data_IF_817353219996
#
_entry.id   IF_817353219996
#
_cell.length_a   1.000
_cell.length_b   1.000
_cell.length_c   1.000
_cell.angle_alpha   90.00
_cell.angle_beta   90.00
_cell.angle_gamma   90.00
#
_symmetry.space_group_name_H-M   'P 1'
#
loop_
_entity.id
_entity.type
_entity.pdbx_description
1 polymer ?
#
# COMPACT_ATOMS: atom_id res chain seq x y z
N UNK A 1 -43.28 40.70 72.22
CA UNK A 1 -44.40 39.58 71.83
C UNK A 1 -44.06 38.14 72.36
N UNK A 2 -44.60 37.56 73.66
CA UNK A 2 -43.64 36.95 74.34
C UNK A 2 -44.21 35.30 73.55
N UNK A 3 -43.75 34.62 72.74
CA UNK A 3 -44.00 33.67 72.16
C UNK A 3 -43.69 33.07 72.86
N UNK A 4 -45.61 31.63 72.90
CA UNK A 4 -45.58 31.03 74.46
C UNK A 4 -45.33 29.53 73.65
N UNK A 5 -44.20 28.92 73.82
CA UNK A 5 -43.51 27.86 73.43
C UNK A 5 -44.69 26.73 73.84
N UNK A 6 -45.11 26.31 72.74
CA UNK A 6 -46.15 24.90 72.56
C UNK A 6 -45.00 23.93 71.91
N UNK A 7 -44.49 23.26 73.00
CA UNK A 7 -43.82 21.99 73.22
C UNK A 7 -43.85 20.74 71.56
N UNK A 8 -45.01 20.94 71.26
CA UNK A 8 -45.30 20.20 70.35
C UNK A 8 -45.29 20.86 68.94
N UNK A 9 -45.27 21.86 68.57
CA UNK A 9 -44.44 22.78 67.91
C UNK A 9 -43.52 23.15 67.00
N UNK A 10 -42.53 23.30 68.48
CA UNK A 10 -41.54 23.11 68.36
C UNK A 10 -40.16 21.50 68.32
N UNK A 11 -41.25 20.53 68.51
CA UNK A 11 -40.70 18.98 68.51
C UNK A 11 -40.87 19.21 67.07
N UNK A 12 -42.01 19.66 65.90
CA UNK A 12 -42.05 19.25 64.45
C UNK A 12 -41.64 20.38 63.88
N UNK A 13 -40.94 21.62 64.54
CA UNK A 13 -40.04 22.17 63.85
C UNK A 13 -38.63 21.67 63.45
N UNK A 14 -38.35 21.42 64.84
CA UNK A 14 -36.82 20.51 64.85
C UNK A 14 -37.08 19.68 63.86
N UNK A 15 -37.79 18.50 63.84
CA UNK A 15 -38.07 17.43 63.38
C UNK A 15 -38.06 17.50 61.75
N UNK A 16 -38.49 18.50 60.94
CA UNK A 16 -39.17 19.39 59.93
C UNK A 16 -37.61 19.53 59.47
N UNK A 17 -36.60 20.36 60.35
CA UNK A 17 -35.67 21.00 60.04
C UNK A 17 -34.44 19.41 59.87
N UNK A 18 -34.29 18.69 60.70
CA UNK A 18 -33.57 17.73 61.03
C UNK A 18 -33.69 16.73 59.45
N UNK A 19 -35.09 16.39 58.94
CA UNK A 19 -35.25 15.88 57.73
C UNK A 19 -34.98 16.37 56.78
N UNK A 20 -35.10 18.07 56.67
CA UNK A 20 -34.54 18.30 55.34
C UNK A 20 -33.16 18.71 55.29
N UNK A 21 -32.07 18.10 56.16
CA UNK A 21 -30.78 18.34 56.22
C UNK A 21 -30.59 16.84 55.75
N UNK A 22 -31.34 15.81 56.70
CA UNK A 22 -30.86 14.55 56.80
C UNK A 22 -31.29 13.91 54.84
N UNK A 23 -32.46 14.47 54.53
CA UNK A 23 -32.80 14.38 52.80
C UNK A 23 -31.51 14.96 51.87
N UNK A 24 -31.55 16.33 52.33
CA UNK A 24 -30.35 17.14 51.68
C UNK A 24 -28.75 16.09 50.96
N UNK A 25 -28.62 15.71 52.62
CA UNK A 25 -27.05 14.96 52.50
C UNK A 25 -27.25 13.88 51.91
N UNK A 26 -28.23 12.68 52.38
CA UNK A 26 -28.35 11.51 51.17
C UNK A 26 -28.55 11.95 49.53
N UNK A 27 -29.43 12.82 49.75
CA UNK A 27 -29.69 13.47 48.09
C UNK A 27 -27.98 13.49 47.54
N UNK A 28 -26.90 14.05 48.13
CA UNK A 28 -25.77 14.97 47.49
C UNK A 28 -24.72 13.00 47.36
N UNK A 29 -24.75 12.90 48.78
CA UNK A 29 -24.57 11.46 47.95
C UNK A 29 -24.89 10.69 47.43
N UNK A 30 -26.37 10.28 46.97
CA UNK A 30 -26.41 9.72 45.79
C UNK A 30 -26.08 10.16 44.58
N UNK A 31 -26.24 11.41 44.51
CA UNK A 31 -25.59 12.37 43.55
C UNK A 31 -24.11 11.52 42.71
N UNK A 32 -22.86 11.66 44.27
CA UNK A 32 -22.32 11.87 44.35
C UNK A 32 -21.53 10.01 44.19
N UNK A 33 -22.94 9.25 44.11
CA UNK A 33 -22.35 7.54 44.19
C UNK A 33 -22.87 6.89 42.46
N UNK A 34 -23.87 7.95 42.23
CA UNK A 34 -24.17 8.14 40.70
C UNK A 34 -23.21 8.62 39.34
N UNK A 35 -22.29 9.46 40.12
CA UNK A 35 -21.32 9.55 39.05
C UNK A 35 -20.43 8.21 38.96
N UNK A 36 -20.78 7.89 37.49
CA UNK A 36 -19.63 7.19 37.13
C UNK A 36 -18.46 7.88 36.67
N UNK A 37 -17.26 6.83 36.92
CA UNK A 37 -16.07 7.45 36.86
C UNK A 37 -15.66 8.10 35.42
N UNK A 38 -16.73 8.99 34.99
CA UNK A 38 -16.50 9.99 33.46
C UNK A 38 -14.79 10.41 33.74
N UNK A 39 -14.08 9.59 33.20
CA UNK A 39 -13.31 10.02 32.45
C UNK A 39 -13.34 11.49 31.47
N UNK A 40 -12.24 12.69 31.73
CA UNK A 40 -12.33 13.80 31.44
C UNK A 40 -12.94 13.67 29.84
N UNK A 41 -13.71 14.19 29.30
CA UNK A 41 -14.57 13.89 27.66
C UNK A 41 -13.53 14.93 27.00
N UNK A 42 -12.32 14.57 26.49
CA UNK A 42 -11.73 14.51 25.11
C UNK A 42 -11.93 15.45 23.62
N UNK A 43 -11.87 16.67 23.59
CA UNK A 43 -12.31 17.04 22.41
C UNK A 43 -11.18 17.40 21.59
N UNK A 44 -10.28 15.99 20.99
CA UNK A 44 -9.46 15.95 20.36
C UNK A 44 -9.65 16.28 18.67
N UNK A 45 -9.12 17.68 17.87
CA UNK A 45 -9.10 17.38 16.44
C UNK A 45 -8.29 15.97 15.64
N UNK A 46 -9.54 15.25 14.80
CA UNK A 46 -9.01 14.56 13.91
C UNK A 46 -8.43 14.34 12.80
N UNK A 47 -7.40 13.97 12.36
CA UNK A 47 -6.66 13.94 11.23
C UNK A 47 -6.75 12.59 10.78
N UNK A 48 -6.27 12.37 9.50
CA UNK A 48 -6.39 11.00 8.71
C UNK A 48 -5.11 10.15 9.00
N UNK A 49 -4.30 11.01 9.76
CA UNK A 49 -3.00 10.40 10.18
C UNK A 49 -2.34 10.79 11.56
N UNK A 50 -3.59 11.10 12.13
CA UNK A 50 -2.88 11.44 13.89
C UNK A 50 -3.21 10.53 14.77
N UNK A 51 -2.38 10.13 15.43
CA UNK A 51 -2.86 9.19 16.54
C UNK A 51 -2.61 9.38 18.30
N UNK A 52 -3.70 9.03 18.22
CA UNK A 52 -4.10 9.98 20.06
C UNK A 52 -3.97 8.74 20.96
N UNK A 53 -2.84 7.97 21.89
CA UNK A 53 -3.29 7.40 23.38
C UNK A 53 -3.61 8.46 24.47
N UNK A 54 -4.27 8.03 24.91
CA UNK A 54 -4.89 8.79 26.38
C UNK A 54 -4.69 7.75 27.30
N UNK A 55 -3.65 7.85 28.40
CA UNK A 55 -4.10 7.44 29.46
C UNK A 55 -4.45 8.42 30.90
N UNK A 56 -5.60 8.00 31.13
CA UNK A 56 -6.41 8.68 32.13
C UNK A 56 -6.43 8.03 33.57
N UNK A 57 -5.86 8.67 34.21
CA UNK A 57 -6.35 7.71 35.82
C UNK A 57 -6.92 8.96 36.43
N UNK A 58 -7.30 8.67 38.01
CA UNK A 58 -7.76 9.42 39.24
C UNK A 58 -6.75 10.34 39.37
N UNK A 59 -5.63 10.59 39.64
CA UNK A 59 -4.55 11.41 39.66
C UNK A 59 -3.58 12.69 38.48
N UNK A 60 -4.36 12.18 37.02
CA UNK A 60 -3.91 12.91 36.16
C UNK A 60 -4.52 11.98 34.97
N UNK A 61 -3.83 13.24 33.82
CA UNK A 61 -4.06 12.54 32.36
C UNK A 61 -2.39 12.47 31.63
N UNK A 62 -2.13 11.53 30.89
CA UNK A 62 -1.10 12.02 30.07
C UNK A 62 -1.85 11.38 28.26
N UNK A 63 -1.70 12.13 27.37
CA UNK A 63 -2.17 12.76 26.04
C UNK A 63 -0.36 12.67 25.41
N UNK A 64 -0.29 11.06 24.68
CA UNK A 64 0.56 10.98 23.49
C UNK A 64 -0.01 11.09 22.48
N UNK A 65 0.30 12.37 21.39
CA UNK A 65 0.00 12.37 19.83
C UNK A 65 1.02 11.95 19.19
N UNK A 66 0.78 11.32 18.25
CA UNK A 66 1.82 11.05 16.99
C UNK A 66 1.03 12.01 15.83
N UNK A 67 1.86 12.42 14.97
CA UNK A 67 1.74 12.96 13.89
C UNK A 67 2.17 12.27 12.92
N UNK A 68 1.70 12.18 11.99
CA UNK A 68 2.30 11.15 11.04
C UNK A 68 3.54 10.30 10.81
N UNK A 69 3.66 8.73 11.47
CA UNK A 69 5.02 8.12 11.84
C UNK A 69 4.85 6.95 10.59
N UNK A 70 5.59 7.62 9.43
CA UNK A 70 5.15 6.87 8.46
C UNK A 70 6.54 5.39 8.56
N UNK A 71 5.29 4.24 8.87
CA UNK A 71 5.55 2.62 9.24
C UNK A 71 6.63 2.49 7.91
N UNK A 72 7.72 2.41 7.94
CA UNK A 72 8.96 1.91 6.76
C UNK A 72 8.55 0.42 6.27
N UNK A 73 8.15 0.47 4.76
CA UNK A 73 7.79 -1.11 4.47
C UNK A 73 9.03 -1.56 3.75
N UNK A 74 9.88 -2.65 3.71
CA UNK A 74 10.70 -3.09 3.47
C UNK A 74 10.49 -3.88 2.31
N UNK A 75 11.46 -3.76 1.10
CA UNK A 75 10.97 -4.64 0.28
C UNK A 75 11.81 -5.31 -0.29
N UNK A 76 12.29 -6.77 -0.11
CA UNK A 76 13.41 -7.85 -0.07
C UNK A 76 13.20 -8.04 -2.07
N UNK A 77 14.10 -7.83 -2.46
CA UNK A 77 14.46 -8.34 -3.34
C UNK A 77 15.52 -9.35 -3.56
N UNK A 78 14.80 -10.62 -4.01
CA UNK A 78 15.97 -11.75 -4.28
C UNK A 78 16.56 -12.07 -6.08
N UNK A 79 17.94 -11.38 -6.20
CA UNK A 79 18.30 -11.54 -7.34
C UNK A 79 19.01 -12.93 -7.92
N UNK A 80 19.04 -14.06 -8.60
CA UNK A 80 19.71 -14.79 -8.86
C UNK A 80 20.30 -14.38 -10.33
N UNK A 81 21.56 -14.21 -10.33
CA UNK A 81 22.22 -13.93 -11.48
C UNK A 81 23.14 -15.07 -11.75
N UNK A 82 22.15 -15.89 -12.60
CA UNK A 82 22.87 -17.15 -13.66
C UNK A 82 24.52 -16.53 -14.07
N UNK A 83 25.22 -17.07 -13.28
CA UNK A 83 26.98 -16.74 -13.87
C UNK A 83 27.46 -17.44 -15.22
N UNK A 84 26.70 -18.52 -15.59
CA UNK A 84 26.96 -19.24 -16.74
C UNK A 84 26.57 -18.72 -17.98
N UNK A 85 27.49 -18.56 -19.12
CA UNK A 85 27.27 -17.73 -20.52
C UNK A 85 26.55 -19.17 -21.10
N UNK A 86 26.83 -19.16 -22.06
CA UNK A 86 26.46 -20.24 -23.50
C UNK A 86 27.80 -21.51 -23.27
N UNK A 87 28.72 -21.70 -22.37
CA UNK A 87 29.94 -22.20 -22.26
C UNK A 87 30.00 -22.65 -20.58
N UNK A 88 29.25 -23.42 -20.32
CA UNK A 88 28.38 -23.71 -19.26
C UNK A 88 29.79 -23.75 -17.55
N UNK A 89 29.70 -23.02 -16.69
CA UNK A 89 30.91 -23.18 -15.38
C UNK A 89 30.75 -22.27 -14.40
N UNK A 90 29.87 -21.62 -13.84
CA UNK A 90 29.79 -20.92 -12.59
C UNK A 90 28.65 -21.17 -12.40
N UNK A 91 28.45 -21.38 -10.91
CA UNK A 91 27.77 -21.36 -9.82
C UNK A 91 26.95 -20.20 -9.75
N UNK A 92 25.31 -19.92 -9.89
CA UNK A 92 24.96 -19.08 -9.48
C UNK A 92 24.95 -18.25 -8.12
N UNK A 93 25.19 -16.72 -8.50
CA UNK A 93 25.30 -15.62 -6.95
C UNK A 93 24.02 -15.07 -6.87
N UNK A 94 23.65 -15.38 -5.83
CA UNK A 94 22.50 -14.91 -5.02
C UNK A 94 22.23 -13.62 -4.47
N UNK A 95 21.85 -12.33 -4.54
CA UNK A 95 22.38 -11.47 -4.15
C UNK A 95 21.17 -10.91 -3.53
N UNK A 96 21.38 -10.58 -2.10
CA UNK A 96 19.90 -9.86 -1.49
C UNK A 96 20.10 -8.36 -1.52
N UNK A 97 19.31 -7.37 -1.97
CA UNK A 97 18.87 -6.08 -1.99
C UNK A 97 17.64 -5.85 -0.93
N UNK A 98 17.81 -4.96 -0.49
CA UNK A 98 17.11 -4.33 0.73
C UNK A 98 16.83 -2.86 0.44
N UNK A 99 15.74 -2.88 -0.17
CA UNK A 99 15.04 -1.30 -0.06
C UNK A 99 13.89 -0.92 0.74
N UNK A 100 13.79 0.26 1.57
CA UNK A 100 13.23 0.24 2.71
C UNK A 100 12.24 2.10 2.15
N UNK A 101 11.20 1.61 2.14
CA UNK A 101 10.19 2.94 1.65
C UNK A 101 9.48 3.47 2.44
N UNK A 102 8.80 5.09 2.49
CA UNK A 102 8.38 5.64 3.05
C UNK A 102 6.85 5.78 2.58
N UNK A 103 5.82 5.95 3.19
CA UNK A 103 4.43 6.58 2.29
C UNK A 103 4.43 7.53 1.11
N UNK A 104 6.08 7.83 0.69
CA UNK A 104 5.51 8.86 -0.29
C UNK A 104 6.75 8.59 -0.99
N UNK A 105 7.70 7.36 -0.88
CA UNK A 105 8.70 6.77 -1.78
C UNK A 105 8.06 6.92 -2.92
N UNK A 106 8.70 7.06 -4.14
CA UNK A 106 7.98 6.89 -5.73
C UNK A 106 8.58 5.63 -6.27
N UNK A 107 8.82 4.64 -5.51
CA UNK A 107 8.68 2.94 -5.42
C UNK A 107 7.29 2.36 -5.79
N UNK A 108 6.45 2.67 -4.52
CA UNK A 108 5.28 2.20 -4.07
C UNK A 108 3.53 2.84 -4.99
N UNK A 109 3.98 4.23 -5.44
CA UNK A 109 2.99 4.68 -5.73
C UNK A 109 2.70 4.62 -7.29
N UNK A 110 4.17 3.86 -8.12
CA UNK A 110 4.35 4.10 -9.48
C UNK A 110 4.64 2.69 -9.70
N UNK A 111 4.04 1.85 -10.76
CA UNK A 111 4.09 0.79 -11.04
C UNK A 111 5.55 -0.01 -11.77
N UNK A 112 5.19 -1.06 -11.38
CA UNK A 112 7.12 -1.50 -12.05
C UNK A 112 7.63 -1.16 -13.75
N UNK A 113 8.11 -0.39 -13.58
CA UNK A 113 9.43 -0.28 -14.95
C UNK A 113 8.79 -0.02 -16.24
N UNK A 114 9.23 0.69 -16.88
CA UNK A 114 8.91 1.53 -18.32
C UNK A 114 7.56 2.47 -17.92
N UNK A 115 7.17 2.36 -17.13
CA UNK A 115 5.36 3.32 -16.64
C UNK A 115 6.23 3.93 -15.56
N UNK A 116 7.40 4.59 -15.41
CA UNK A 116 7.50 4.88 -14.07
C UNK A 116 7.53 6.69 -14.62
N UNK A 117 6.40 7.19 -14.58
CA UNK A 117 6.69 8.58 -15.12
C UNK A 117 7.48 8.96 -13.54
N UNK A 118 8.00 10.06 -14.44
CA UNK A 118 9.42 10.71 -13.37
C UNK A 118 8.96 12.05 -12.77
N UNK A 119 7.24 12.16 -13.08
CA UNK A 119 7.18 13.22 -12.96
C UNK A 119 5.61 13.10 -12.51
N UNK A 120 5.48 13.45 -10.95
CA UNK A 120 4.63 13.17 -9.99
C UNK A 120 2.79 13.58 -10.48
N UNK A 121 1.77 13.49 -10.61
CA UNK A 121 0.64 13.43 -11.29
C UNK A 121 0.44 13.16 -13.01
N UNK A 122 -0.40 12.39 -13.15
CA UNK A 122 -1.19 11.69 -14.35
C UNK A 122 -0.63 10.59 -14.82
N UNK A 123 -1.03 9.37 -14.66
CA UNK A 123 -0.31 8.20 -15.54
C UNK A 123 0.06 8.46 -17.27
N UNK A 124 0.14 9.23 -17.45
CA UNK A 124 0.56 9.66 -19.00
C UNK A 124 1.73 9.30 -19.16
N UNK A 125 2.22 8.22 -20.16
CA UNK A 125 3.91 8.04 -20.41
C UNK A 125 5.12 9.60 -20.82
N UNK A 126 5.90 9.63 -20.46
CA UNK A 126 6.58 10.83 -21.02
C UNK A 126 7.05 10.73 -22.18
N UNK A 127 6.68 11.47 -22.89
CA UNK A 127 7.45 12.14 -24.36
C UNK A 127 8.59 11.18 -24.81
N UNK A 128 9.39 11.10 -23.88
CA UNK A 128 10.63 9.99 -24.06
C UNK A 128 10.68 8.69 -24.07
N UNK A 129 9.27 8.36 -23.45
CA UNK A 129 9.15 6.81 -23.08
C UNK A 129 8.19 6.70 -24.32
N UNK A 130 7.03 7.16 -24.60
CA UNK A 130 6.29 7.12 -26.08
C UNK A 130 7.08 7.04 -27.42
N UNK A 131 8.12 7.92 -27.25
CA UNK A 131 9.09 7.97 -28.22
C UNK A 131 10.04 6.20 -28.05
N UNK A 132 10.56 6.18 -26.83
CA UNK A 132 10.80 5.08 -26.60
C UNK A 132 9.97 3.44 -26.99
N UNK A 133 8.74 3.51 -26.82
CA UNK A 133 7.97 2.18 -26.96
C UNK A 133 7.84 2.28 -28.82
N UNK A 134 7.63 3.25 -28.88
CA UNK A 134 7.53 3.36 -30.53
C UNK A 134 8.84 3.03 -31.50
N UNK A 135 9.76 3.10 -30.77
CA UNK A 135 10.92 2.48 -31.76
C UNK A 135 11.55 0.95 -31.05
N UNK A 136 11.27 0.41 -29.78
CA UNK A 136 10.95 -0.88 -29.39
C UNK A 136 9.96 -1.36 -30.29
N UNK A 137 8.75 -1.18 -30.56
CA UNK A 137 7.55 -1.70 -31.45
C UNK A 137 7.78 -1.85 -32.95
N UNK A 138 8.97 -1.03 -33.24
CA UNK A 138 9.25 -0.72 -34.67
C UNK A 138 10.30 -1.91 -34.78
N UNK A 139 11.62 -1.78 -33.97
CA UNK A 139 12.69 -2.99 -33.49
C UNK A 139 11.66 -4.09 -33.88
N UNK A 140 10.97 -4.82 -32.99
CA UNK A 140 9.48 -5.82 -32.68
C UNK A 140 9.26 -6.31 -34.01
N UNK A 141 8.59 -5.00 -34.26
CA UNK A 141 7.88 -5.89 -36.22
C UNK A 141 8.77 -6.30 -37.01
N UNK A 142 10.03 -5.62 -37.35
CA UNK A 142 11.19 -5.92 -38.17
C UNK A 142 12.01 -7.15 -37.82
N UNK A 143 12.11 -7.67 -37.23
CA UNK A 143 12.43 -8.63 -35.98
C UNK A 143 11.69 -9.62 -36.22
N UNK A 144 10.02 -9.48 -36.20
CA UNK A 144 9.50 -10.76 -36.35
C UNK A 144 9.11 -11.18 -37.68
N UNK A 145 9.61 -10.17 -38.61
CA UNK A 145 8.94 -10.23 -39.64
C UNK A 145 10.33 -10.98 -40.38
N UNK A 146 11.28 -10.86 -40.22
CA UNK A 146 12.70 -11.44 -40.21
C UNK A 146 12.83 -13.01 -39.67
N UNK A 147 12.16 -12.87 -38.66
CA UNK A 147 12.51 -13.99 -37.37
C UNK A 147 11.08 -14.90 -37.81
N UNK A 148 10.59 -14.80 -38.61
CA UNK A 148 9.39 -15.39 -39.56
C UNK A 148 9.87 -16.13 -40.37
N UNK A 149 10.15 -15.63 -41.69
CA UNK A 149 11.18 -15.46 -42.52
C UNK A 149 12.18 -16.83 -42.68
N UNK A 150 12.99 -16.38 -41.27
CA UNK A 150 14.14 -17.72 -41.01
C UNK A 150 13.13 -18.79 -40.68
N UNK A 151 12.44 -18.66 -40.19
CA UNK A 151 11.56 -19.97 -39.08
C UNK A 151 10.61 -20.90 -40.57
N UNK A 152 10.23 -19.94 -41.60
CA UNK A 152 9.94 -20.53 -42.84
C UNK A 152 10.74 -21.24 -43.90
N UNK A 153 11.96 -20.76 -43.90
CA UNK A 153 13.08 -21.66 -44.60
C UNK A 153 13.45 -22.61 -44.17
N UNK A 154 13.83 -22.93 -42.30
CA UNK A 154 14.95 -23.60 -41.87
C UNK A 154 14.23 -24.63 -41.04
N UNK A 155 12.82 -24.43 -41.15
CA UNK A 155 11.82 -25.27 -39.98
C UNK A 155 10.35 -25.93 -41.28
N UNK A 156 10.08 -24.94 -42.27
CA UNK A 156 9.10 -25.51 -43.02
C UNK A 156 9.39 -26.56 -43.94
N UNK A 157 10.65 -26.89 -44.11
CA UNK A 157 11.13 -27.99 -45.11
C UNK A 157 10.49 -29.47 -44.19
N UNK A 158 11.07 -29.58 -43.22
CA UNK A 158 11.05 -30.46 -42.20
C UNK A 158 9.00 -31.19 -41.28
N UNK A 159 8.79 -29.54 -41.69
CA UNK A 159 7.70 -29.72 -40.73
C UNK A 159 6.44 -29.65 -41.82
N UNK A 160 6.69 -29.00 -42.55
CA UNK A 160 5.89 -29.42 -44.07
C UNK A 160 5.55 -31.09 -44.44
N UNK A 161 6.32 -31.42 -44.40
CA UNK A 161 6.47 -32.89 -44.94
C UNK A 161 5.38 -33.97 -43.82
N UNK A 162 4.69 -33.56 -43.39
CA UNK A 162 3.57 -34.40 -42.24
C UNK A 162 2.65 -34.43 -42.69
N UNK A 163 2.01 -35.55 -43.49
CA UNK A 163 0.73 -35.32 -44.03
C UNK A 163 -0.25 -34.83 -43.22
N UNK A 164 -1.29 -33.81 -43.78
CA UNK A 164 -2.61 -33.38 -42.61
C UNK A 164 -1.99 -32.14 -42.04
N UNK A 165 -1.36 -31.97 -41.10
CA UNK A 165 -1.02 -31.54 -40.40
C UNK A 165 0.09 -30.24 -40.74
N UNK A 166 1.15 -30.65 -41.65
CA UNK A 166 2.54 -30.15 -42.09
C UNK A 166 1.91 -28.26 -42.24
N UNK A 167 0.49 -28.07 -42.91
CA UNK A 167 0.71 -26.87 -42.71
C UNK A 167 0.44 -25.77 -41.31
N UNK A 168 -0.48 -26.43 -40.46
CA UNK A 168 -0.32 -25.99 -39.24
C UNK A 168 0.93 -25.66 -38.15
N UNK A 169 1.53 -26.88 -38.15
CA UNK A 169 2.53 -26.60 -37.62
C UNK A 169 3.98 -25.82 -38.25
N UNK A 170 3.93 -26.13 -39.61
CA UNK A 170 4.32 -24.61 -40.19
C UNK A 170 4.43 -23.40 -40.09
N UNK A 171 3.07 -23.34 -39.55
CA UNK A 171 2.33 -21.84 -39.10
C UNK A 171 2.47 -21.77 -37.53
N UNK A 172 2.57 -22.27 -36.82
CA UNK A 172 3.32 -22.48 -35.43
C UNK A 172 4.79 -22.12 -35.44
N UNK A 173 5.94 -23.02 -36.47
CA UNK A 173 6.80 -22.69 -36.19
C UNK A 173 7.44 -20.94 -36.52
N UNK A 174 6.83 -20.75 -37.51
CA UNK A 174 6.87 -19.41 -37.98
C UNK A 174 5.97 -18.41 -37.17
N UNK A 175 5.47 -18.66 -36.16
CA UNK A 175 4.78 -17.96 -35.69
C UNK A 175 5.62 -17.42 -33.69
N UNK A 176 6.27 -18.65 -33.78
CA UNK A 176 7.38 -18.96 -32.79
C UNK A 176 8.65 -18.16 -33.25
N UNK A 177 9.31 -18.29 -34.66
CA UNK A 177 10.39 -17.07 -34.99
C UNK A 177 10.01 -16.11 -34.86
N UNK A 178 8.58 -15.51 -35.71
CA UNK A 178 8.32 -14.36 -34.91
C UNK A 178 8.27 -13.81 -33.94
N UNK A 179 7.97 -14.39 -33.04
CA UNK A 179 7.65 -13.72 -31.44
C UNK A 179 9.64 -13.83 -31.14
N UNK A 180 10.21 -15.06 -31.34
CA UNK A 180 11.89 -14.41 -31.10
C UNK A 180 12.51 -13.35 -31.75
N UNK A 181 12.03 -13.47 -32.86
CA UNK A 181 12.56 -12.33 -33.34
C UNK A 181 12.43 -10.88 -32.85
N UNK A 182 10.96 -10.74 -32.76
CA UNK A 182 10.48 -9.82 -32.34
C UNK A 182 10.84 -9.17 -31.06
N UNK A 183 11.27 -10.23 -30.25
CA UNK A 183 12.03 -9.88 -28.88
C UNK A 183 13.29 -9.66 -29.06
N UNK A 184 13.97 -10.10 -30.09
CA UNK A 184 15.55 -9.32 -30.36
C UNK A 184 15.52 -8.51 -30.87
N UNK A 185 14.36 -7.60 -31.77
CA UNK A 185 14.64 -6.42 -32.47
C UNK A 185 14.01 -5.49 -31.74
N UNK A 186 13.20 -5.87 -30.40
CA UNK A 186 12.71 -5.03 -29.11
C UNK A 186 14.13 -4.90 -28.99
N UNK A 187 14.75 -5.79 -28.07
CA UNK A 187 15.90 -5.42 -27.46
C UNK A 187 17.54 -4.55 -28.17
N UNK A 188 17.10 -5.10 -29.52
CA UNK A 188 18.02 -4.43 -29.85
C UNK A 188 17.83 -2.68 -30.83
N UNK A 189 16.73 -2.42 -30.95
CA UNK A 189 15.91 -1.16 -31.46
C UNK A 189 16.26 -0.66 -29.56
N UNK A 190 16.22 -0.94 -28.41
CA UNK A 190 16.28 -0.05 -27.36
C UNK A 190 17.40 0.20 -27.15
N UNK A 191 18.44 -0.83 -27.36
CA UNK A 191 20.12 -0.47 -27.40
C UNK A 191 20.10 0.19 -28.07
N UNK A 192 20.19 0.62 -29.37
CA UNK A 192 20.55 0.91 -30.64
C UNK A 192 20.02 2.61 -29.90
N UNK A 193 19.05 3.13 -29.57
CA UNK A 193 18.03 4.13 -29.01
C UNK A 193 18.62 4.53 -28.04
N UNK A 194 19.45 3.79 -27.02
CA UNK A 194 19.73 4.41 -25.34
C UNK A 194 18.84 4.28 -24.90
N UNK A 195 17.65 3.81 -25.19
CA UNK A 195 17.01 3.07 -24.64
C UNK A 195 16.71 1.75 -23.98
#
# INVERSE_FOLDING_TARGET
MVLTTNNWLQKTAVIAVAGTFGLSHLWMISLLANKEASLPKFDLPVSPYSQYTIDASKEGYSITHRMNDPKVMEMRKDIIVPQGGLFGGKKDKKIYQFEQYTMEGHQHLVGPGIFQSTTGGDGKLTEKQIACLKKAGAGAGVGASVGAAAATEYIAPSVSSIPIIGWVASGFATAFGAKKGAQVGENLAEWYHDC
#
